data_IF_057571435263
#
_entry.id   IF_057571435263
#
_cell.length_a   1.000
_cell.length_b   1.000
_cell.length_c   1.000
_cell.angle_alpha   90.00
_cell.angle_beta   90.00
_cell.angle_gamma   90.00
#
_symmetry.space_group_name_H-M   'P 1'
#
loop_
_entity.id
_entity.type
_entity.pdbx_description
1 polymer ?
#
# COMPACT_ATOMS: atom_id res chain seq x y z
N UNK A 1 14.32 18.10 4.55
CA UNK A 1 12.99 18.17 4.35
C UNK A 1 12.48 16.66 5.86
N UNK A 2 11.48 16.77 6.70
CA UNK A 2 11.38 15.31 7.43
C UNK A 2 10.82 14.56 6.99
N UNK A 3 10.08 14.54 5.87
CA UNK A 3 9.62 13.42 5.00
C UNK A 3 9.49 13.61 3.46
N UNK A 4 10.01 12.96 2.68
CA UNK A 4 9.51 13.05 1.32
C UNK A 4 8.69 11.64 0.42
N UNK A 5 7.63 12.37 -0.17
CA UNK A 5 6.81 10.92 -0.66
C UNK A 5 6.62 11.00 -2.39
N UNK A 6 6.26 10.08 -2.61
CA UNK A 6 5.94 10.03 -4.26
C UNK A 6 4.68 9.22 -3.92
N UNK A 7 4.11 9.84 -5.23
CA UNK A 7 2.86 8.60 -5.53
C UNK A 7 2.50 8.36 -6.90
N UNK A 8 1.91 7.43 -7.41
CA UNK A 8 1.46 6.77 -8.71
C UNK A 8 0.14 6.81 -8.46
N UNK A 9 -0.97 7.18 -9.49
CA UNK A 9 -2.25 7.46 -8.99
C UNK A 9 -2.75 6.72 -10.41
N UNK A 10 -3.89 6.10 -10.28
CA UNK A 10 -4.68 5.46 -11.82
C UNK A 10 -5.80 6.03 -11.67
N UNK A 11 -6.58 6.42 -13.00
CA UNK A 11 -7.78 6.63 -13.26
C UNK A 11 -8.81 5.72 -13.32
N UNK A 12 -9.65 5.36 -12.82
CA UNK A 12 -10.44 4.41 -13.01
C UNK A 12 -11.82 4.98 -13.46
N UNK A 13 -12.48 4.32 -14.84
CA UNK A 13 -14.26 4.37 -15.17
C UNK A 13 -14.87 3.37 -13.86
N UNK A 14 -15.62 4.42 -13.34
CA UNK A 14 -16.46 3.84 -12.16
C UNK A 14 -17.45 2.41 -12.72
N UNK A 15 -18.04 2.80 -14.09
CA UNK A 15 -19.02 1.56 -14.21
C UNK A 15 -18.54 0.57 -15.59
N UNK A 16 -17.21 0.84 -15.88
CA UNK A 16 -16.76 -0.30 -16.59
C UNK A 16 -15.56 -0.79 -15.70
N UNK A 17 -14.99 -0.15 -14.75
CA UNK A 17 -13.92 -0.70 -14.31
C UNK A 17 -12.87 -0.10 -14.61
N UNK A 18 -12.55 -0.06 -15.96
CA UNK A 18 -11.15 -0.15 -17.04
C UNK A 18 -10.08 1.46 -16.20
N UNK A 19 -9.21 0.98 -16.57
CA UNK A 19 -8.28 2.29 -16.76
C UNK A 19 -8.34 2.91 -17.34
N UNK A 20 -8.40 4.61 -17.37
CA UNK A 20 -8.63 5.62 -18.21
C UNK A 20 -7.13 6.11 -18.58
N UNK A 21 -6.56 6.45 -19.96
CA UNK A 21 -5.38 7.65 -19.53
C UNK A 21 -5.82 9.07 -18.67
N UNK A 22 -5.20 9.87 -17.99
CA UNK A 22 -5.38 10.82 -17.44
C UNK A 22 -5.38 11.84 -17.95
N UNK A 23 -4.42 11.68 -19.51
CA UNK A 23 -4.64 13.57 -20.39
C UNK A 23 -6.77 12.90 -20.96
N UNK A 24 -6.91 11.70 -21.53
CA UNK A 24 -8.24 11.73 -22.03
C UNK A 24 -9.39 12.56 -20.65
N UNK A 25 -8.87 12.26 -19.14
CA UNK A 25 -10.30 12.38 -18.22
C UNK A 25 -10.13 13.93 -17.69
N UNK A 26 -9.02 14.23 -18.20
CA UNK A 26 -7.91 15.52 -17.50
C UNK A 26 -7.92 16.90 -18.01
N UNK A 27 -7.55 16.59 -19.31
CA UNK A 27 -7.57 17.09 -20.52
C UNK A 27 -6.00 17.54 -20.49
N UNK A 28 -5.24 17.58 -21.33
CA UNK A 28 -3.84 17.91 -21.48
C UNK A 28 -3.36 18.76 -20.54
N UNK A 29 -3.65 19.82 -20.49
CA UNK A 29 -3.62 21.43 -19.52
C UNK A 29 -2.87 20.83 -18.27
N UNK A 30 -3.77 19.90 -17.73
CA UNK A 30 -3.03 19.58 -16.21
C UNK A 30 -1.38 19.15 -15.62
N UNK A 31 -1.07 19.10 -17.10
CA UNK A 31 0.38 18.60 -16.82
C UNK A 31 1.28 19.77 -17.63
N UNK A 32 0.59 21.15 -17.76
CA UNK A 32 1.61 22.02 -17.89
C UNK A 32 1.78 23.04 -17.13
N UNK A 33 0.80 22.46 -15.90
CA UNK A 33 0.81 23.34 -14.53
C UNK A 33 1.79 22.47 -13.96
N UNK A 34 1.73 21.38 -13.90
CA UNK A 34 2.67 20.37 -12.82
C UNK A 34 4.25 20.96 -12.64
N UNK A 35 4.98 20.79 -11.30
CA UNK A 35 6.10 21.00 -11.11
C UNK A 35 6.80 19.81 -11.73
N UNK A 36 8.16 20.41 -12.69
CA UNK A 36 9.05 19.24 -13.25
C UNK A 36 10.08 18.66 -11.90
N UNK A 37 10.01 19.16 -10.44
CA UNK A 37 11.09 18.55 -9.54
C UNK A 37 10.07 17.44 -9.30
N UNK A 38 10.77 16.37 -9.26
CA UNK A 38 10.53 15.21 -8.80
C UNK A 38 10.73 15.36 -6.88
N UNK A 39 10.13 14.58 -5.79
CA UNK A 39 10.81 14.58 -4.41
C UNK A 39 11.18 13.60 -4.17
N UNK A 40 11.42 12.79 -5.19
CA UNK A 40 12.21 11.64 -4.74
C UNK A 40 13.13 10.95 -6.22
N UNK A 41 13.91 10.70 -7.03
CA UNK A 41 14.71 10.02 -7.80
C UNK A 41 14.12 9.03 -8.40
N UNK A 42 13.42 8.43 -8.06
CA UNK A 42 12.78 6.83 -8.06
C UNK A 42 11.31 6.86 -7.70
N UNK A 43 11.07 6.79 -8.92
CA UNK A 43 9.25 6.80 -9.28
C UNK A 43 8.34 5.53 -8.32
N UNK A 44 7.33 5.76 -7.44
CA UNK A 44 6.70 4.42 -7.10
C UNK A 44 6.55 3.34 -8.17
N UNK A 45 7.21 2.15 -8.04
CA UNK A 45 7.28 0.92 -8.84
C UNK A 45 6.34 -0.04 -8.02
N UNK A 46 5.95 -1.14 -8.69
CA UNK A 46 5.55 -2.61 -8.95
C UNK A 46 6.58 -2.89 -7.56
N UNK A 47 6.15 -3.22 -6.48
CA UNK A 47 6.68 -4.75 -5.32
C UNK A 47 6.66 -6.01 -6.19
N UNK A 48 7.62 -6.60 -5.57
CA UNK A 48 7.62 -7.68 -6.44
C UNK A 48 7.93 -8.64 -5.36
N UNK A 49 7.13 -9.43 -4.75
CA UNK A 49 7.33 -10.29 -3.64
C UNK A 49 7.72 -11.83 -3.76
N UNK A 50 8.33 -12.28 -2.65
CA UNK A 50 8.29 -14.42 -2.76
C UNK A 50 7.17 -15.17 -2.57
N UNK A 51 7.62 -15.57 -3.40
CA UNK A 51 6.24 -16.78 -3.42
C UNK A 51 5.87 -17.52 -2.25
N UNK A 52 6.91 -17.79 -1.13
CA UNK A 52 6.64 -18.41 -0.32
C UNK A 52 6.80 -17.21 0.88
N UNK A 53 5.94 -17.06 1.20
CA UNK A 53 6.12 -15.72 2.36
C UNK A 53 5.38 -16.32 3.36
N UNK A 54 5.39 -16.67 4.94
CA UNK A 54 4.79 -17.01 6.02
C UNK A 54 3.54 -16.31 6.04
N UNK A 55 2.28 -16.85 6.27
CA UNK A 55 1.09 -16.83 6.68
C UNK A 55 1.54 -16.48 8.75
N UNK A 56 1.08 -15.18 8.70
CA UNK A 56 0.80 -14.90 10.30
C UNK A 56 0.27 -14.76 11.18
N UNK A 57 -0.95 -13.87 10.97
CA UNK A 57 -2.20 -13.70 11.24
C UNK A 57 -3.23 -13.18 10.08
N UNK A 58 -4.31 -13.43 10.67
CA UNK A 58 -5.64 -12.75 10.23
C UNK A 58 -6.08 -11.10 10.38
N UNK A 59 -7.14 -10.46 9.76
CA UNK A 59 -7.66 -9.56 10.20
C UNK A 59 -9.39 -9.44 9.58
N UNK A 60 -10.40 -9.35 10.46
CA UNK A 60 -11.67 -9.55 9.95
C UNK A 60 -11.48 -7.99 10.17
N UNK A 61 -12.30 -7.44 8.85
CA UNK A 61 -12.21 -6.51 8.26
C UNK A 61 -14.01 -5.14 8.86
N UNK A 62 -13.35 -4.58 10.19
CA UNK A 62 -14.52 -4.05 11.19
C UNK A 62 -14.65 -2.27 10.95
N UNK A 63 -16.18 -2.01 11.14
CA UNK A 63 -16.70 -1.11 10.99
C UNK A 63 -15.61 0.37 11.56
N UNK A 64 -14.69 0.15 12.02
CA UNK A 64 -13.97 1.10 12.44
C UNK A 64 -12.52 1.28 11.48
N UNK A 65 -12.84 0.09 10.59
CA UNK A 65 -11.22 0.37 9.60
C UNK A 65 -12.06 0.93 8.23
N UNK A 66 -13.14 1.12 8.28
CA UNK A 66 -14.52 1.38 7.08
C UNK A 66 -14.09 3.45 6.84
N UNK A 67 -14.07 3.90 5.64
CA UNK A 67 -14.27 5.08 5.47
C UNK A 67 -15.54 5.43 5.24
N UNK A 68 -15.80 6.74 4.93
CA UNK A 68 -16.80 7.61 3.90
C UNK A 68 -17.46 6.46 2.57
N UNK A 69 -16.79 5.96 2.05
CA UNK A 69 -16.97 5.66 0.68
C UNK A 69 -17.19 3.86 0.92
N UNK A 70 -17.26 3.27 2.00
CA UNK A 70 -17.89 2.16 2.34
C UNK A 70 -17.18 1.26 1.84
N UNK A 71 -15.16 1.45 1.64
CA UNK A 71 -13.96 0.75 2.01
C UNK A 71 -13.32 0.94 2.80
N UNK A 72 -12.27 -0.03 3.10
CA UNK A 72 -11.07 -0.02 4.27
C UNK A 72 -10.74 1.04 4.00
N UNK A 73 -10.01 1.85 5.06
CA UNK A 73 -9.51 3.16 4.97
C UNK A 73 -7.81 3.12 4.55
N UNK A 74 -7.23 3.60 3.75
CA UNK A 74 -5.60 3.35 2.97
C UNK A 74 -4.96 3.42 4.44
N UNK A 75 -5.14 4.28 5.48
CA UNK A 75 -4.15 3.76 6.40
C UNK A 75 -4.30 2.72 7.06
N UNK A 76 -5.70 2.13 7.56
CA UNK A 76 -6.11 0.99 7.83
C UNK A 76 -4.48 -0.51 6.97
N UNK A 77 -4.24 -0.15 6.10
CA UNK A 77 -3.58 -1.13 5.27
C UNK A 77 -2.37 -0.70 5.90
N UNK A 78 -1.79 0.31 5.81
CA UNK A 78 -0.32 0.90 6.71
C UNK A 78 -0.48 0.29 8.48
N UNK A 79 -1.61 0.64 9.08
CA UNK A 79 -1.43 0.29 10.92
C UNK A 79 -1.42 -0.87 10.36
N UNK A 80 -2.04 -2.31 9.88
CA UNK A 80 -1.92 -3.78 9.89
C UNK A 80 -0.51 -3.95 9.85
N UNK A 81 0.42 -3.26 8.44
CA UNK A 81 1.42 -3.64 8.25
C UNK A 81 2.70 -3.75 9.30
N UNK A 82 2.00 -2.86 9.94
CA UNK A 82 2.95 -2.47 11.32
C UNK A 82 3.07 -3.10 11.97
N UNK A 83 1.96 -3.80 12.45
CA UNK A 83 0.85 -4.62 14.11
C UNK A 83 1.11 -6.09 13.83
N UNK A 84 1.44 -6.92 12.66
CA UNK A 84 1.94 -8.04 11.65
C UNK A 84 3.79 -8.06 12.05
N UNK A 85 4.36 -6.72 12.66
CA UNK A 85 5.96 -6.75 12.02
C UNK A 85 6.15 -7.16 13.74
N UNK A 86 7.44 -7.39 14.29
CA UNK A 86 8.35 -7.51 15.17
C UNK A 86 8.08 -6.86 16.46
N UNK A 87 7.37 -7.15 17.37
CA UNK A 87 6.89 -5.41 18.37
C UNK A 87 8.52 -4.73 18.82
N UNK A 88 9.66 -5.55 18.86
CA UNK A 88 11.26 -4.88 19.11
C UNK A 88 11.42 -4.03 18.18
N UNK A 89 11.36 -4.61 16.92
CA UNK A 89 11.83 -3.76 15.50
C UNK A 89 10.77 -2.31 15.52
N UNK A 90 9.89 -2.51 15.74
CA UNK A 90 8.79 -1.63 15.24
C UNK A 90 8.62 -0.59 16.43
N UNK A 91 8.78 -0.96 17.67
CA UNK A 91 9.05 0.23 18.75
C UNK A 91 10.55 0.96 19.00
N UNK A 92 11.68 0.30 18.79
CA UNK A 92 12.77 0.33 18.76
C UNK A 92 13.89 0.93 17.94
N UNK A 93 12.96 0.95 16.44
CA UNK A 93 14.14 1.49 15.08
C UNK A 93 13.04 1.99 14.09
N UNK A 94 13.74 3.28 13.32
CA UNK A 94 13.43 4.44 13.17
C UNK A 94 12.70 3.55 11.34
N UNK A 95 12.03 4.01 10.65
CA UNK A 95 11.53 3.41 9.14
C UNK A 95 12.58 4.66 8.39
N UNK A 96 12.89 4.15 7.34
CA UNK A 96 13.67 4.84 7.07
C UNK A 96 12.66 5.03 5.85
N UNK A 97 12.61 3.63 4.77
CA UNK A 97 11.71 3.69 3.58
C UNK A 97 10.27 3.11 4.36
N UNK A 98 9.30 3.75 3.55
CA UNK A 98 8.01 2.97 3.72
C UNK A 98 7.52 3.14 2.26
N UNK A 99 7.07 1.54 1.25
CA UNK A 99 6.05 1.75 -0.15
C UNK A 99 4.85 0.76 -0.11
N UNK A 100 4.15 1.84 -0.32
CA UNK A 100 2.22 0.65 -0.29
C UNK A 100 2.21 0.50 -1.67
N UNK A 101 1.77 -0.59 -2.23
CA UNK A 101 0.46 -0.68 -3.46
C UNK A 101 -0.17 -1.33 -3.12
N UNK A 102 -1.55 -0.61 -3.29
CA UNK A 102 -3.17 -0.52 -3.06
C UNK A 102 -3.79 -1.55 -4.40
N UNK A 103 -3.42 -3.33 -4.24
CA UNK A 103 -4.17 -3.67 -5.41
C UNK A 103 -5.82 -3.95 -5.69
N UNK A 104 -6.44 -4.34 -4.33
CA UNK A 104 -7.81 -3.85 -4.69
C UNK A 104 -8.95 -3.43 -3.14
N UNK A 105 -9.78 -2.73 -3.40
CA UNK A 105 -10.79 -2.60 -2.07
C UNK A 105 -11.03 -4.07 -1.20
N UNK A 106 -10.95 -3.71 -0.08
CA UNK A 106 -11.80 -4.21 1.01
C UNK A 106 -12.57 -3.78 1.37
N UNK A 107 -13.84 -4.68 2.36
CA UNK A 107 -15.17 -4.34 2.88
C UNK A 107 -15.24 -4.50 3.75
N UNK A 108 -16.01 -4.06 4.75
CA UNK A 108 -16.51 -4.76 6.09
C UNK A 108 -16.86 -6.57 6.12
N UNK A 109 -16.25 -6.96 6.98
CA UNK A 109 -16.44 -9.00 7.29
C UNK A 109 -15.65 -9.36 6.51
N UNK A 110 -14.75 -8.72 5.47
CA UNK A 110 -13.55 -9.29 4.95
C UNK A 110 -13.06 -9.70 5.87
N UNK A 111 -11.86 -11.01 5.35
CA UNK A 111 -10.74 -11.34 6.20
C UNK A 111 -9.65 -11.23 5.27
N UNK A 112 -8.56 -11.11 6.08
CA UNK A 112 -7.46 -10.40 5.20
C UNK A 112 -6.43 -11.28 5.71
N UNK A 113 -5.43 -12.27 5.45
CA UNK A 113 -4.77 -12.79 5.88
C UNK A 113 -3.44 -12.28 5.36
N UNK A 114 -2.27 -12.11 6.61
CA UNK A 114 -1.22 -11.17 6.50
C UNK A 114 -0.09 -12.26 6.40
N UNK A 115 0.58 -11.99 5.04
CA UNK A 115 1.55 -12.82 4.76
C UNK A 115 2.96 -11.93 4.84
N UNK A 116 4.28 -12.85 5.61
CA UNK A 116 4.93 -11.26 6.07
C UNK A 116 6.62 -12.12 5.50
N UNK A 117 7.42 -11.71 5.10
CA UNK A 117 9.00 -12.33 4.78
C UNK A 117 9.93 -11.02 5.02
N UNK A 118 10.84 -11.36 5.40
CA UNK A 118 11.97 -10.45 5.72
C UNK A 118 13.19 -11.03 4.93
N UNK A 119 13.66 -10.32 3.31
CA UNK A 119 14.53 -10.85 2.96
C UNK A 119 16.00 -10.28 3.21
N UNK A 120 16.32 -9.66 4.60
CA UNK A 120 17.09 -9.22 4.89
C UNK A 120 16.73 -8.51 6.23
N UNK A 121 18.16 -8.05 7.26
CA UNK A 121 17.67 -7.87 8.52
C UNK A 121 16.53 -6.75 8.89
N UNK A 122 16.74 -5.71 8.25
CA UNK A 122 15.93 -4.55 8.33
C UNK A 122 14.76 -4.53 7.55
N UNK A 123 14.58 -5.48 6.62
CA UNK A 123 13.41 -5.43 5.21
C UNK A 123 12.52 -6.40 5.82
N UNK A 124 11.19 -5.80 5.60
CA UNK A 124 10.18 -6.31 5.94
C UNK A 124 8.99 -6.33 4.73
N UNK A 125 8.67 -7.14 4.14
CA UNK A 125 7.26 -7.30 3.09
C UNK A 125 6.39 -7.81 3.46
N UNK A 126 5.47 -7.03 3.37
CA UNK A 126 4.05 -7.53 4.08
C UNK A 126 2.85 -7.47 3.24
N UNK A 127 2.41 -8.60 2.74
CA UNK A 127 0.91 -8.47 1.63
C UNK A 127 -0.09 -8.70 2.54
N UNK A 128 -1.30 -8.49 2.69
CA UNK A 128 -2.81 -8.99 2.96
C UNK A 128 -3.13 -9.04 1.93
N UNK A 129 -4.27 -10.55 1.77
CA UNK A 129 -4.68 -10.91 0.66
C UNK A 129 -6.01 -11.55 1.32
N UNK A 130 -7.18 -11.78 0.59
CA UNK A 130 -7.90 -12.25 0.78
C UNK A 130 -8.34 -13.36 -0.05
N UNK A 131 -9.03 -14.57 0.45
CA UNK A 131 -9.00 -15.98 -0.75
C UNK A 131 -8.15 -15.81 -1.57
N UNK A 132 -6.63 -15.85 -1.14
CA UNK A 132 -5.34 -15.41 -2.31
C UNK A 132 -5.21 -14.68 -2.62
N UNK A 133 -5.88 -13.97 -3.38
CA UNK A 133 -6.18 -12.20 -3.82
C UNK A 133 -5.20 -11.30 -3.10
N UNK A 134 -4.22 -10.83 -3.80
CA UNK A 134 -3.65 -9.90 -3.08
C UNK A 134 -4.75 -8.69 -3.00
N UNK A 135 -4.69 -8.01 -1.87
CA UNK A 135 -5.33 -7.06 -2.02
C UNK A 135 -4.39 -5.67 -1.56
N UNK A 136 -2.91 -5.55 -0.96
CA UNK A 136 -2.00 -4.70 -0.47
C UNK A 136 -0.70 -5.08 -0.21
N UNK A 137 0.10 -4.92 -0.82
CA UNK A 137 1.72 -4.91 -0.67
C UNK A 137 2.46 -3.46 -0.40
N UNK A 138 3.40 -4.11 0.91
CA UNK A 138 4.37 -3.22 1.85
C UNK A 138 5.67 -3.41 1.64
N UNK A 139 6.89 -2.90 1.20
CA UNK A 139 7.99 -2.70 2.10
C UNK A 139 8.00 -1.76 3.11
N UNK A 140 8.40 -2.27 4.26
CA UNK A 140 9.44 -1.36 5.07
C UNK A 140 10.37 -1.89 5.59
N UNK A 141 11.45 -0.82 5.51
CA UNK A 141 12.61 -0.86 5.91
C UNK A 141 13.48 0.29 7.21
N UNK A 142 13.77 -0.21 7.80
CA UNK A 142 13.78 0.31 9.08
C UNK A 142 15.76 0.35 8.88
N UNK A 143 16.29 1.63 9.47
CA UNK A 143 17.83 1.92 10.15
C UNK A 143 17.97 1.56 11.25
#
# INVERSE_FOLDING_TARGET
>A
PVIVCTSSWLIMDLNTRRLQRAEHVLGEDIFTTAHHEDAMEEACGKLIFPKDMALVTSHKVVLSDIDMNGHTNNAKYMEWAFDVLPTDVTLHSEVDEFQINFNKESKIGDIIDFHVASPDDNIYLVEGKRDGESIFQTLIKFK
#
